data_IF_361136589847
#
_entry.id   IF_361136589847
#
_cell.length_a   1.000
_cell.length_b   1.000
_cell.length_c   1.000
_cell.angle_alpha   90.00
_cell.angle_beta   90.00
_cell.angle_gamma   90.00
#
_symmetry.space_group_name_H-M   'P 1'
#
loop_
_entity.id
_entity.type
_entity.pdbx_description
1 polymer ?
#
# COMPACT_ATOMS: atom_id res chain seq x y z
N UNK A 1 14.82 -9.52 -1.69
CA UNK A 1 14.24 -8.31 -0.63
C UNK A 1 15.23 -7.56 -1.06
N UNK A 2 14.72 -5.72 -1.82
CA UNK A 2 15.43 -5.00 -2.27
C UNK A 2 16.03 -3.90 -1.41
N UNK A 3 15.62 -4.80 -0.04
CA UNK A 3 16.24 -3.73 1.08
C UNK A 3 17.10 -3.82 2.62
N UNK A 4 17.13 -5.08 1.96
CA UNK A 4 18.40 -6.11 3.00
C UNK A 4 19.33 -5.91 2.88
N UNK A 5 20.56 -5.59 3.83
CA UNK A 5 22.22 -5.31 3.36
C UNK A 5 22.87 -6.69 3.17
N UNK A 6 22.39 -7.79 3.47
CA UNK A 6 23.07 -9.13 2.76
C UNK A 6 22.11 -9.93 2.04
N UNK A 7 22.40 -10.48 0.77
CA UNK A 7 21.58 -11.32 0.23
C UNK A 7 20.39 -12.17 0.52
N UNK A 8 18.86 -11.23 0.60
CA UNK A 8 17.93 -12.43 1.38
C UNK A 8 17.05 -13.17 0.17
N UNK A 9 16.28 -13.77 0.44
CA UNK A 9 14.97 -14.32 -0.70
C UNK A 9 13.65 -14.75 0.36
N UNK A 10 12.33 -13.70 -0.37
CA UNK A 10 11.10 -13.81 0.37
C UNK A 10 10.83 -14.79 -0.14
N UNK A 11 10.02 -16.15 0.48
CA UNK A 11 9.01 -17.05 0.23
C UNK A 11 7.98 -16.97 0.64
N UNK A 12 6.80 -17.50 0.08
CA UNK A 12 5.27 -17.56 0.56
C UNK A 12 4.77 -18.73 0.68
N UNK A 13 4.59 -18.65 2.14
CA UNK A 13 4.21 -20.11 3.05
C UNK A 13 2.78 -20.05 3.50
N UNK A 14 2.02 -21.40 3.48
CA UNK A 14 0.85 -22.01 4.24
C UNK A 14 1.17 -22.18 5.17
N UNK A 15 -0.11 -22.09 6.44
CA UNK A 15 0.24 -23.00 7.77
C UNK A 15 -0.59 -24.27 7.51
N UNK A 16 0.51 -25.39 7.85
CA UNK A 16 -0.31 -26.93 7.97
C UNK A 16 -0.94 -27.54 9.36
N UNK A 17 -1.87 -27.98 9.72
CA UNK A 17 -2.29 -27.82 11.06
C UNK A 17 -1.96 -29.63 11.03
N UNK A 18 -0.87 -29.48 12.22
CA UNK A 18 -0.14 -31.22 12.28
C UNK A 18 -1.56 -32.08 12.88
N UNK A 19 -2.54 -31.26 13.49
CA UNK A 19 -3.16 -32.20 14.53
C UNK A 19 -4.61 -32.39 14.28
N UNK A 20 -4.70 -32.41 12.85
CA UNK A 20 -5.93 -32.55 11.87
C UNK A 20 -4.68 -33.41 10.87
N UNK A 21 -3.71 -33.26 10.09
CA UNK A 21 -3.00 -33.62 9.06
C UNK A 21 -3.61 -32.83 7.59
N UNK A 22 -4.07 -31.60 7.68
CA UNK A 22 -4.31 -30.71 6.86
C UNK A 22 -4.02 -29.35 6.69
N UNK A 23 -4.29 -28.33 5.86
CA UNK A 23 -4.02 -27.18 5.50
C UNK A 23 -4.85 -25.99 6.44
N UNK A 24 -4.27 -25.44 6.96
CA UNK A 24 -4.84 -24.94 8.51
C UNK A 24 -6.60 -24.40 7.92
N UNK A 25 -7.18 -24.74 9.01
CA UNK A 25 -8.70 -23.92 8.47
C UNK A 25 -8.55 -22.10 8.76
N UNK A 26 -7.79 -22.02 9.34
CA UNK A 26 -7.28 -20.39 10.18
C UNK A 26 -6.62 -19.54 9.12
N UNK A 27 -5.87 -20.38 8.33
CA UNK A 27 -4.54 -19.62 7.27
C UNK A 27 -5.50 -18.82 5.98
N UNK A 28 -5.39 -17.65 5.90
CA UNK A 28 -6.14 -16.98 5.06
C UNK A 28 -5.21 -17.07 3.61
N UNK A 29 -4.39 -17.73 3.20
CA UNK A 29 -3.91 -17.97 2.05
C UNK A 29 -4.51 -19.14 1.55
N UNK A 30 -4.24 -20.24 2.53
CA UNK A 30 -5.32 -22.02 2.80
C UNK A 30 -6.69 -21.40 2.41
N UNK A 31 -7.87 -20.48 2.84
CA UNK A 31 -9.02 -20.06 2.49
C UNK A 31 -8.98 -19.44 1.19
N UNK A 32 -8.49 -18.87 1.04
CA UNK A 32 -7.98 -18.16 -0.56
C UNK A 32 -7.72 -19.07 -1.51
N UNK A 33 -7.23 -19.86 -1.05
CA UNK A 33 -6.79 -21.80 -2.23
C UNK A 33 -7.98 -21.80 -2.33
N UNK A 34 -8.50 -22.50 -1.13
CA UNK A 34 -9.88 -23.40 -1.39
C UNK A 34 -11.05 -22.63 -1.79
N UNK A 35 -11.19 -21.52 -1.92
CA UNK A 35 -11.95 -20.36 -2.52
C UNK A 35 -11.87 -20.50 -3.84
N UNK A 36 -10.86 -20.66 -4.35
CA UNK A 36 -10.59 -20.89 -5.94
C UNK A 36 -10.71 -21.92 -6.42
N UNK A 37 -10.66 -22.94 -5.70
CA UNK A 37 -10.67 -24.86 -5.90
C UNK A 37 -12.53 -24.82 -5.81
N UNK A 38 -13.02 -24.67 -5.01
CA UNK A 38 -14.33 -24.85 -5.02
C UNK A 38 -15.06 -23.69 -5.95
N UNK A 39 -14.73 -22.71 -6.53
CA UNK A 39 -15.15 -22.14 -7.90
C UNK A 39 -14.73 -22.75 -8.87
N UNK A 40 -13.82 -23.84 -9.45
CA UNK A 40 -13.33 -24.42 -10.12
C UNK A 40 -14.60 -26.00 -10.07
N UNK A 41 -14.86 -26.57 -9.05
CA UNK A 41 -15.70 -27.87 -8.39
C UNK A 41 -16.99 -27.74 -9.36
N UNK A 42 -17.30 -26.28 -8.43
CA UNK A 42 -18.88 -25.80 -8.70
C UNK A 42 -19.36 -26.25 -10.41
N UNK A 43 -17.95 -25.95 -11.04
CA UNK A 43 -18.93 -25.35 -12.61
C UNK A 43 -18.42 -23.90 -13.10
N UNK A 44 -18.84 -23.26 -11.62
CA UNK A 44 -19.48 -21.91 -12.41
C UNK A 44 -18.38 -21.17 -13.35
N UNK A 45 -16.99 -21.09 -13.12
CA UNK A 45 -16.16 -20.53 -13.71
C UNK A 45 -14.55 -21.16 -13.38
N UNK A 46 -13.60 -21.22 -14.53
CA UNK A 46 -12.23 -21.73 -13.77
C UNK A 46 -11.83 -20.80 -13.67
N UNK A 47 -11.78 -19.13 -13.73
CA UNK A 47 -10.47 -18.70 -12.84
C UNK A 47 -11.24 -17.36 -12.07
N UNK A 48 -10.83 -17.21 -11.30
CA UNK A 48 -11.59 -15.23 -10.65
C UNK A 48 -10.07 -14.62 -10.81
N UNK A 49 -10.10 -13.37 -11.51
CA UNK A 49 -9.27 -12.42 -11.82
C UNK A 49 -9.32 -11.13 -10.81
N UNK A 50 -8.52 -10.39 -10.31
CA UNK A 50 -8.39 -9.63 -9.25
C UNK A 50 -7.47 -8.52 -9.13
N UNK A 51 -8.05 -7.07 -9.40
CA UNK A 51 -7.55 -6.23 -9.74
C UNK A 51 -7.76 -4.70 -8.27
N UNK A 52 -6.39 -5.03 -7.33
CA UNK A 52 -6.65 -3.66 -6.36
C UNK A 52 -6.24 -2.88 -6.42
N UNK A 53 -6.34 -1.85 -6.30
CA UNK A 53 -5.96 -0.40 -6.08
C UNK A 53 -5.96 -0.03 -5.00
N UNK A 54 -4.65 0.13 -3.98
CA UNK A 54 -4.11 0.42 -3.19
C UNK A 54 -3.74 1.59 -3.05
N UNK A 55 -4.65 2.61 -2.24
CA UNK A 55 -4.49 3.88 -1.86
C UNK A 55 -3.69 3.84 -0.66
N UNK A 56 -2.73 4.46 -0.68
CA UNK A 56 -2.08 5.03 0.50
C UNK A 56 -1.49 6.19 0.55
N UNK A 57 -1.00 6.70 1.89
CA UNK A 57 -0.59 8.08 2.12
C UNK A 57 0.68 8.17 2.85
N UNK A 58 1.66 9.06 2.66
CA UNK A 58 2.97 8.78 2.59
C UNK A 58 2.75 10.36 3.69
N UNK A 59 3.63 10.25 4.88
CA UNK A 59 3.73 11.11 5.74
C UNK A 59 4.90 11.04 6.61
N UNK A 60 4.71 12.62 7.24
CA UNK A 60 6.58 12.97 7.74
C UNK A 60 6.95 12.61 8.82
N UNK A 61 5.06 12.29 9.62
CA UNK A 61 5.41 12.10 10.99
C UNK A 61 4.29 11.54 11.57
N UNK A 62 4.32 10.40 12.63
CA UNK A 62 2.71 10.00 13.16
C UNK A 62 2.95 9.96 14.85
N UNK A 63 2.21 10.27 15.25
CA UNK A 63 2.28 10.52 17.21
C UNK A 63 0.88 9.78 17.50
N UNK A 64 1.51 8.94 18.62
CA UNK A 64 0.14 8.02 19.16
C UNK A 64 0.30 8.10 20.71
N UNK A 65 -0.86 8.40 21.19
CA UNK A 65 -1.09 8.42 23.13
C UNK A 65 -2.10 8.08 23.44
N UNK A 66 -1.41 6.88 24.13
CA UNK A 66 -2.93 5.96 25.20
C UNK A 66 -2.86 5.91 26.08
N UNK A 67 -3.20 6.75 26.94
CA UNK A 67 -2.86 6.59 28.88
C UNK A 67 -4.19 6.57 29.15
N UNK A 68 -4.26 6.21 30.52
CA UNK A 68 -5.55 5.66 31.31
C UNK A 68 -6.61 7.18 31.58
N UNK A 69 -5.76 8.99 31.08
CA UNK A 69 -6.77 10.07 31.09
C UNK A 69 -6.89 10.66 29.63
N UNK A 70 -5.69 9.99 28.50
CA UNK A 70 -5.62 10.53 27.36
C UNK A 70 -5.30 9.79 26.25
N UNK A 71 -6.05 10.29 25.55
CA UNK A 71 -5.77 9.32 24.17
C UNK A 71 -5.99 10.49 22.65
N UNK A 72 -4.82 10.34 22.19
CA UNK A 72 -4.27 11.08 20.65
C UNK A 72 -3.67 10.63 19.93
N UNK A 73 -3.98 10.83 18.61
CA UNK A 73 -3.51 10.80 17.30
C UNK A 73 -3.19 12.30 16.86
N UNK A 74 -1.96 12.44 15.78
CA UNK A 74 -1.38 13.36 15.53
C UNK A 74 -0.64 12.90 13.95
N UNK A 75 -0.75 12.97 12.84
CA UNK A 75 -0.11 12.89 11.61
C UNK A 75 -0.09 14.16 10.88
N UNK A 76 1.30 14.02 10.28
CA UNK A 76 1.44 15.65 9.35
C UNK A 76 2.49 15.15 8.69
N UNK A 77 2.02 15.62 7.48
CA UNK A 77 2.96 15.89 6.24
C UNK A 77 3.28 17.43 5.59
N UNK A 78 4.14 17.68 5.17
CA UNK A 78 4.47 18.85 4.81
C UNK A 78 3.45 19.30 3.72
N UNK A 79 2.96 18.71 3.02
CA UNK A 79 1.59 19.03 1.91
C UNK A 79 0.66 18.90 3.01
N UNK A 80 0.36 18.94 4.00
CA UNK A 80 -0.86 19.23 4.77
C UNK A 80 -1.22 20.74 5.17
N UNK A 81 -2.31 21.11 4.81
CA UNK A 81 -2.98 22.68 4.67
C UNK A 81 -2.64 23.36 6.24
N UNK A 82 -2.84 22.85 7.39
CA UNK A 82 -2.36 22.77 8.48
C UNK A 82 -0.53 23.06 8.75
N UNK A 83 -0.04 22.68 7.75
CA UNK A 83 0.84 23.77 7.93
C UNK A 83 1.66 24.62 7.11
N UNK A 84 0.57 25.28 6.78
CA UNK A 84 0.61 26.93 5.94
C UNK A 84 1.32 27.70 6.74
N UNK A 85 1.24 28.13 7.62
CA UNK A 85 2.12 29.15 8.51
C UNK A 85 3.27 28.62 9.17
N UNK A 86 3.61 26.97 9.76
CA UNK A 86 4.78 26.31 9.90
C UNK A 86 5.84 27.11 9.42
N UNK A 87 6.83 27.18 10.63
CA UNK A 87 8.51 27.74 10.14
C UNK A 87 9.00 25.99 9.98
N UNK A 88 9.20 26.19 9.70
CA UNK A 88 10.60 24.94 9.01
C UNK A 88 12.10 24.93 9.53
N UNK A 89 12.52 24.28 10.28
CA UNK A 89 13.94 24.25 10.99
C UNK A 89 15.08 24.10 10.40
N UNK A 90 15.02 23.62 9.01
CA UNK A 90 16.42 23.43 8.26
C UNK A 90 15.88 23.41 6.85
N UNK A 91 14.26 24.25 6.80
CA UNK A 91 14.04 24.55 5.28
C UNK A 91 13.19 25.80 5.51
N UNK A 92 12.91 26.37 4.09
CA UNK A 92 11.48 27.50 4.84
C UNK A 92 10.30 26.58 3.89
N UNK A 93 8.81 27.81 4.39
CA UNK A 93 7.86 27.12 4.42
C UNK A 93 7.50 27.27 2.59
N UNK A 94 7.88 26.31 1.82
CA UNK A 94 7.57 26.64 0.05
C UNK A 94 6.52 27.04 -0.08
N UNK A 95 4.68 26.84 0.42
CA UNK A 95 3.48 27.03 0.46
C UNK A 95 3.11 26.37 -0.69
N UNK A 96 3.29 26.10 -1.47
CA UNK A 96 2.52 25.24 -2.76
C UNK A 96 1.83 23.72 -2.38
N UNK A 97 1.01 23.87 -1.36
CA UNK A 97 -0.33 22.41 -1.41
C UNK A 97 -1.12 22.32 -1.91
N UNK A 98 -1.35 21.25 -2.24
CA UNK A 98 -2.90 20.72 -2.21
C UNK A 98 -3.73 21.09 -1.10
N UNK A 99 -4.89 21.11 -1.98
CA UNK A 99 -5.94 21.74 -0.36
C UNK A 99 -6.62 20.52 -0.16
N UNK A 100 -7.37 20.40 1.03
CA UNK A 100 -8.22 19.25 1.47
C UNK A 100 -9.21 19.06 0.38
N UNK A 101 -9.04 17.51 -0.04
CA UNK A 101 -9.58 17.23 -1.94
C UNK A 101 -9.12 17.59 -2.86
N UNK A 102 -7.73 18.20 -2.68
CA UNK A 102 -7.23 18.85 -3.91
C UNK A 102 -5.71 18.38 -4.50
N UNK A 103 -5.33 17.17 -4.11
CA UNK A 103 -4.87 16.37 -4.16
C UNK A 103 -4.51 15.59 -5.73
N UNK A 104 -5.41 15.29 -6.54
CA UNK A 104 -5.69 14.59 -7.71
C UNK A 104 -6.35 15.73 -8.55
N UNK A 105 -5.13 16.55 -9.34
CA UNK A 105 -3.42 15.70 -9.48
C UNK A 105 -2.99 16.67 -10.01
N UNK A 106 -2.45 17.78 -9.87
CA UNK A 106 -1.61 19.18 -10.09
C UNK A 106 -0.37 17.99 -10.09
N UNK A 107 0.22 19.39 -10.84
CA UNK A 107 2.47 18.78 -11.33
C UNK A 107 2.81 19.05 -9.92
N UNK A 108 4.17 18.95 -9.82
CA UNK A 108 5.12 19.81 -9.25
C UNK A 108 5.14 20.92 -9.36
N UNK A 109 5.45 22.04 -8.72
CA UNK A 109 5.52 21.88 -6.78
C UNK A 109 4.80 21.00 -6.29
N UNK A 110 3.39 21.46 -6.72
CA UNK A 110 2.72 21.07 -5.64
C UNK A 110 1.85 19.65 -5.09
N UNK A 111 2.88 18.37 -6.29
CA UNK A 111 2.59 17.19 -6.25
C UNK A 111 3.95 17.18 -5.97
N UNK A 112 4.66 17.05 -4.77
CA UNK A 112 6.14 16.25 -4.00
C UNK A 112 6.07 15.58 -4.02
N UNK A 113 5.39 14.46 -4.33
CA UNK A 113 5.67 13.03 -4.10
C UNK A 113 5.65 12.04 -5.35
N UNK A 114 6.08 13.21 -6.88
CA UNK A 114 6.47 12.54 -8.00
C UNK A 114 7.43 11.57 -8.19
N UNK A 115 8.67 11.94 -7.21
CA UNK A 115 9.87 11.21 -7.47
C UNK A 115 9.77 9.82 -6.64
N UNK A 116 9.28 9.87 -5.20
CA UNK A 116 8.80 9.10 -4.46
C UNK A 116 7.96 7.40 -4.91
N UNK A 117 7.12 8.02 -5.40
CA UNK A 117 5.65 7.44 -6.31
C UNK A 117 6.79 6.47 -7.50
N UNK A 118 7.49 7.25 -8.35
CA UNK A 118 8.59 6.58 -9.14
C UNK A 118 9.45 5.32 -8.39
N UNK A 119 10.12 5.84 -7.73
CA UNK A 119 10.87 4.81 -6.90
C UNK A 119 10.29 3.53 -6.43
N UNK A 120 9.20 3.86 -5.83
CA UNK A 120 8.56 2.79 -5.43
C UNK A 120 8.22 2.12 -6.69
N UNK A 121 7.74 2.74 -7.85
CA UNK A 121 7.27 2.06 -9.07
C UNK A 121 8.81 0.71 -9.17
N UNK A 122 9.19 1.43 -9.23
CA UNK A 122 10.34 0.96 -9.90
C UNK A 122 11.40 -0.28 -8.98
N UNK A 123 10.68 0.08 -7.88
CA UNK A 123 10.79 -1.15 -6.51
C UNK A 123 9.70 -2.48 -6.89
N UNK A 124 9.10 -2.57 -7.20
CA UNK A 124 7.55 -3.34 -7.31
C UNK A 124 7.98 -4.03 -8.52
N UNK A 125 8.76 -3.40 -9.53
CA UNK A 125 9.11 -3.80 -10.69
C UNK A 125 10.18 -5.16 -10.24
N UNK A 126 10.79 -4.41 -9.69
CA UNK A 126 12.14 -5.21 -9.30
C UNK A 126 11.80 -6.67 -8.22
N UNK A 127 10.43 -6.42 -7.58
CA UNK A 127 9.99 -8.20 -6.99
C UNK A 127 9.20 -8.02 -7.85
N UNK A 128 9.14 -8.21 -8.75
CA UNK A 128 7.80 -8.96 -10.21
C UNK A 128 6.75 -8.70 -10.11
N UNK A 129 6.36 -7.11 -9.83
CA UNK A 129 4.97 -6.66 -9.44
C UNK A 129 4.63 -6.06 -10.77
N UNK A 130 4.07 -5.99 -11.71
CA UNK A 130 3.73 -5.38 -13.20
C UNK A 130 2.48 -4.09 -12.83
N UNK A 131 3.65 -2.59 -12.67
CA UNK A 131 2.51 -1.53 -12.68
C UNK A 131 2.11 -1.15 -14.05
N UNK A 132 1.05 0.09 -13.84
CA UNK A 132 0.56 0.80 -15.33
C UNK A 132 0.36 2.08 -15.30
N UNK A 133 0.33 2.44 -13.23
CA UNK A 133 0.06 4.04 -13.37
C UNK A 133 0.45 3.77 -11.94
N UNK A 134 0.97 5.34 -11.87
CA UNK A 134 1.21 6.10 -10.66
C UNK A 134 0.67 7.20 -10.71
N UNK A 135 -0.38 7.59 -9.39
CA UNK A 135 -0.67 9.42 -9.59
C UNK A 135 -0.92 9.89 -8.03
N UNK A 136 -0.79 10.61 -7.78
CA UNK A 136 -1.18 11.56 -6.47
C UNK A 136 -2.78 11.48 -6.59
N UNK A 137 -3.12 11.15 -5.29
CA UNK A 137 -4.85 11.06 -5.04
C UNK A 137 -5.49 11.98 -4.47
N UNK A 138 -6.67 11.47 -4.33
CA UNK A 138 -7.69 13.20 -3.67
C UNK A 138 -7.19 13.94 -2.71
N UNK A 139 -6.37 12.82 -1.56
CA UNK A 139 -6.31 13.48 -0.07
C UNK A 139 -5.03 13.95 -0.30
N UNK A 140 -4.21 14.84 0.51
CA UNK A 140 -3.10 15.64 1.04
C UNK A 140 -2.06 14.44 1.30
N UNK A 141 -1.05 14.43 0.57
CA UNK A 141 -0.68 13.27 1.02
C UNK A 141 -0.72 11.45 0.58
N UNK A 142 -1.62 11.67 -0.28
CA UNK A 142 -2.41 10.21 -0.90
C UNK A 142 -2.10 9.91 -2.23
N UNK A 143 -1.11 9.04 -2.31
CA UNK A 143 -0.98 8.26 -3.22
C UNK A 143 -1.16 6.78 -3.59
N UNK A 144 -1.79 6.60 -5.33
CA UNK A 144 -1.98 5.06 -5.74
C UNK A 144 -1.11 5.01 -6.61
N UNK A 145 -0.80 3.57 -6.78
CA UNK A 145 -0.11 2.50 -8.04
C UNK A 145 -0.86 1.73 -8.17
N UNK A 146 -1.53 1.59 -9.72
CA UNK A 146 -2.41 0.30 -10.17
C UNK A 146 -1.00 -0.78 -10.47
N UNK A 147 -2.27 -1.70 -10.12
CA UNK A 147 -0.70 -2.99 -10.32
C UNK A 147 -1.77 -3.91 -11.05
N UNK A 148 -0.73 -4.62 -12.36
CA UNK A 148 -1.64 -5.75 -12.68
C UNK A 148 -2.58 -6.60 -12.30
N UNK A 149 -3.67 -7.09 -12.48
CA UNK A 149 -4.48 -8.29 -11.97
C UNK A 149 -3.96 -9.48 -12.05
N UNK A 150 -4.61 -10.58 -10.88
CA UNK A 150 -3.85 -11.63 -10.87
C UNK A 150 -5.21 -12.59 -10.78
N UNK A 151 -4.87 -14.36 -10.59
CA UNK A 151 -6.00 -14.91 -9.89
C UNK A 151 -5.78 -14.76 -8.47
N UNK A 152 -6.84 -14.97 -7.81
CA UNK A 152 -7.58 -14.42 -6.21
C UNK A 152 -6.33 -14.60 -5.46
N UNK A 153 -5.66 -16.08 -5.67
CA UNK A 153 -4.23 -16.12 -4.52
C UNK A 153 -3.26 -15.49 -4.89
N UNK A 154 -3.01 -15.08 -6.40
CA UNK A 154 -1.97 -14.02 -6.90
C UNK A 154 -1.92 -12.88 -6.67
N UNK A 155 -3.11 -12.42 -6.90
CA UNK A 155 -3.49 -10.75 -6.66
C UNK A 155 -3.20 -10.50 -4.78
N UNK A 156 -3.80 -11.44 -4.31
CA UNK A 156 -3.83 -11.40 -2.76
C UNK A 156 -2.19 -11.59 -2.27
N UNK A 157 -0.84 -11.80 -2.81
CA UNK A 157 0.02 -12.16 -2.37
C UNK A 157 0.84 -10.71 -3.55
N UNK A 158 0.15 -9.90 -4.30
CA UNK A 158 0.85 -8.59 -4.86
C UNK A 158 0.50 -7.66 -3.67
N UNK A 159 -0.50 -7.79 -3.11
CA UNK A 159 -0.92 -6.94 -2.10
C UNK A 159 -0.11 -6.95 -1.01
#
# INVERSE_FOLDING_TARGET
>A
DPFTADQTIIVFCDVYDIYKGQMYEKCPRSMAKKALQFLQESGVADMAYFGPENEFFIFDSVKIVDDANCSKYEVDTEEGEWNDNKEFVDSYNTGHRPRNKGGYFPVAPIDSLVDIRAEMVQTLEKVGIKTFVHHHEVAQGQAEIGVHFGTLVEAADNV
#
